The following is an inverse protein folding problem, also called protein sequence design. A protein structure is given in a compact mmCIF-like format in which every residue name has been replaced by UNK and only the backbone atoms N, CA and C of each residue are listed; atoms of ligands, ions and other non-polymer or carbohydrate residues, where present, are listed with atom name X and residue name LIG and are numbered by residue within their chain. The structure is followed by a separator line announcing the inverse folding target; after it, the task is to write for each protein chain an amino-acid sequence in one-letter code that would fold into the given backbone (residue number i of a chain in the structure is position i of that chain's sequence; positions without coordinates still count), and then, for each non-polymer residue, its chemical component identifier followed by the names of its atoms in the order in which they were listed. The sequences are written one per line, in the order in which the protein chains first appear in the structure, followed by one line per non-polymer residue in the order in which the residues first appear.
data_IF_258407963808
#
_entry.id   IF_258407963808
#
_cell.length_a   1.000
_cell.length_b   1.000
_cell.length_c   1.000
_cell.angle_alpha   90.00
_cell.angle_beta   90.00
_cell.angle_gamma   90.00
#
_symmetry.space_group_name_H-M   'P 1'
#
loop_
_entity.id
_entity.type
_entity.pdbx_description
1 polymer ?
#
# COMPACT_ATOMS: atom_id res chain seq x y z
N UNK A 1 8.19 -11.26 8.62
CA UNK A 1 7.59 -10.56 7.69
C UNK A 1 6.78 -9.31 8.11
N UNK A 2 7.16 -8.25 7.76
CA UNK A 2 6.71 -6.88 8.12
C UNK A 2 4.41 -6.45 7.67
N UNK A 3 4.36 -5.96 9.20
CA UNK A 3 2.86 -6.01 8.62
C UNK A 3 2.89 -4.07 9.08
N UNK A 4 1.83 -3.74 7.76
CA UNK A 4 1.62 -1.78 7.56
C UNK A 4 -0.11 -2.17 7.96
N UNK A 5 -0.48 -1.84 8.85
CA UNK A 5 -1.71 -1.31 9.65
C UNK A 5 -1.97 -0.42 8.74
N UNK A 6 -3.13 -0.10 7.78
CA UNK A 6 -3.84 0.28 6.76
C UNK A 6 -4.64 1.82 7.82
N UNK A 7 -4.13 2.87 7.29
CA UNK A 7 -4.95 4.20 7.43
C UNK A 7 -5.36 4.83 6.40
N UNK A 8 -6.72 4.53 5.86
CA UNK A 8 -7.35 5.00 4.98
C UNK A 8 -8.07 5.97 4.95
N UNK A 9 -8.04 7.10 4.52
CA UNK A 9 -8.68 8.36 4.91
C UNK A 9 -9.16 8.72 3.62
N UNK A 10 -10.76 9.13 3.71
CA UNK A 10 -11.78 9.87 2.66
C UNK A 10 -12.16 10.85 3.08
N UNK A 11 -12.08 11.99 2.82
CA UNK A 11 -13.20 13.71 3.56
C UNK A 11 -12.64 13.64 5.00
N UNK A 12 -11.34 13.40 5.16
CA UNK A 12 -10.39 13.57 6.37
C UNK A 12 -10.68 12.46 7.40
N UNK A 13 -11.67 11.27 7.24
CA UNK A 13 -11.85 10.45 8.26
C UNK A 13 -11.34 9.07 7.82
N UNK A 14 -11.38 8.06 8.73
CA UNK A 14 -10.58 6.64 8.25
C UNK A 14 -11.63 6.11 8.13
N UNK A 15 -11.69 5.58 6.91
CA UNK A 15 -12.58 4.83 5.86
C UNK A 15 -13.06 3.69 6.19
N UNK A 16 -14.41 3.02 6.24
CA UNK A 16 -14.78 2.11 6.64
C UNK A 16 -14.63 1.51 8.49
N UNK A 17 -14.03 2.87 8.93
CA UNK A 17 -14.21 2.72 10.44
C UNK A 17 -15.48 3.11 11.46
N UNK A 18 -15.52 2.89 12.47
CA UNK A 18 -16.75 3.11 13.49
C UNK A 18 -16.76 4.90 13.37
N UNK A 19 -17.48 5.71 13.87
CA UNK A 19 -17.71 6.63 13.83
C UNK A 19 -16.25 7.47 15.52
N UNK A 20 -16.45 6.99 16.04
CA UNK A 20 -15.63 6.62 16.95
C UNK A 20 -14.16 6.48 16.88
N UNK A 21 -14.09 5.72 15.99
CA UNK A 21 -12.54 5.67 15.49
C UNK A 21 -11.95 6.03 14.15
N UNK A 22 -13.01 7.21 13.70
CA UNK A 22 -12.42 7.16 12.47
C UNK A 22 -11.57 8.43 12.51
N UNK A 23 -10.89 9.30 13.16
CA UNK A 23 -9.98 10.12 13.47
C UNK A 23 -8.50 9.33 13.14
N UNK A 24 -8.02 9.91 12.02
CA UNK A 24 -6.29 9.79 11.63
C UNK A 24 -5.32 9.71 12.80
N UNK A 25 -5.57 10.27 13.25
CA UNK A 25 -4.12 10.50 14.62
C UNK A 25 -4.62 9.73 15.40
N UNK A 26 -5.75 9.11 15.51
CA UNK A 26 -6.13 7.97 17.09
C UNK A 26 -5.80 6.98 16.80
N UNK A 27 -6.29 6.57 15.49
CA UNK A 27 -5.50 5.85 14.53
C UNK A 27 -4.19 5.21 14.48
N UNK A 28 -3.71 6.24 14.38
CA UNK A 28 -2.01 6.26 13.92
C UNK A 28 -1.46 6.23 15.52
N UNK A 29 -2.02 6.64 16.64
CA UNK A 29 -1.39 6.49 17.88
C UNK A 29 -1.85 4.97 18.35
N UNK A 30 -3.20 4.78 17.92
CA UNK A 30 -3.29 3.25 18.91
C UNK A 30 -2.07 1.94 18.05
N UNK A 31 -2.30 2.13 17.02
CA UNK A 31 -1.23 1.49 15.96
C UNK A 31 0.63 1.60 16.06
N UNK A 32 0.53 2.55 16.85
CA UNK A 32 1.66 2.63 17.46
C UNK A 32 2.34 2.22 18.69
N UNK A 33 1.00 2.68 19.38
CA UNK A 33 1.03 2.03 20.80
C UNK A 33 0.75 0.44 20.97
N UNK A 34 0.16 -0.14 20.01
CA UNK A 34 0.16 -1.46 19.35
C UNK A 34 1.61 -2.72 18.94
N UNK A 35 2.21 -1.52 18.77
CA UNK A 35 3.28 -2.05 18.64
C UNK A 35 3.77 -2.02 16.87
N UNK A 36 3.26 -1.18 16.36
CA UNK A 36 3.37 -1.30 14.66
C UNK A 36 4.59 -0.70 14.22
N UNK A 37 5.65 -1.15 13.28
CA UNK A 37 6.77 -0.61 12.86
C UNK A 37 6.63 -0.26 11.64
N UNK A 38 5.64 -0.01 10.77
CA UNK A 38 4.80 0.79 10.19
C UNK A 38 3.77 1.14 10.05
N UNK A 39 3.15 2.34 9.55
CA UNK A 39 1.71 2.81 8.75
C UNK A 39 2.00 2.45 7.33
N UNK A 40 0.75 1.85 6.70
CA UNK A 40 -0.18 2.16 5.42
C UNK A 40 -0.93 3.36 4.82
N UNK A 41 -0.78 4.53 4.72
CA UNK A 41 -1.24 5.53 4.73
C UNK A 41 -2.38 6.22 3.68
N UNK A 42 -3.13 5.92 3.14
CA UNK A 42 -4.28 6.17 1.74
C UNK A 42 -4.70 7.50 2.18
N UNK A 43 -4.49 7.88 1.09
CA UNK A 43 -5.48 9.43 0.45
C UNK A 43 -6.58 8.73 -0.39
N UNK A 44 -7.98 8.12 -0.03
CA UNK A 44 -8.88 7.90 -0.64
C UNK A 44 -9.49 9.18 -1.99
N UNK A 45 -9.77 10.51 -1.33
CA UNK A 45 -10.08 11.22 -2.24
C UNK A 45 -9.41 11.59 -3.64
N UNK A 46 -7.58 11.36 -2.97
CA UNK A 46 -6.69 12.08 -4.21
C UNK A 46 -6.48 10.62 -4.90
N UNK A 47 -6.65 9.25 -4.78
CA UNK A 47 -7.44 8.21 -5.50
C UNK A 47 -7.91 8.10 -6.63
N UNK A 48 -9.10 8.75 -5.83
CA UNK A 48 -10.35 8.96 -6.68
C UNK A 48 -10.78 10.13 -7.35
N UNK A 49 -9.55 10.92 -7.15
CA UNK A 49 -9.82 12.29 -7.89
C UNK A 49 -10.84 13.36 -7.47
N UNK A 50 -11.15 13.12 -6.33
CA UNK A 50 -12.26 14.10 -5.89
C UNK A 50 -11.96 14.63 -4.73
N UNK A 51 -10.48 15.26 -4.53
CA UNK A 51 -10.06 16.36 -3.91
C UNK A 51 -8.71 15.32 -3.59
N UNK A 52 -8.28 16.05 -2.37
CA UNK A 52 -6.95 15.68 -1.43
C UNK A 52 -7.14 15.54 0.45
N UNK A 53 -6.64 14.88 0.89
CA UNK A 53 -6.33 14.99 2.54
C UNK A 53 -5.22 15.46 2.88
N UNK A 54 -4.09 16.52 2.08
CA UNK A 54 -3.20 16.96 2.06
C UNK A 54 -2.76 17.34 3.78
N UNK A 55 -3.81 17.97 4.38
CA UNK A 55 -3.41 18.76 6.15
C UNK A 55 -3.77 17.80 6.60
N UNK A 56 -4.37 16.64 6.25
CA UNK A 56 -4.72 14.91 7.28
C UNK A 56 -3.06 14.21 7.05
N UNK A 57 -3.18 14.21 6.08
CA UNK A 57 -1.78 13.57 5.41
C UNK A 57 -0.25 14.30 6.55
N UNK A 58 0.07 15.54 6.11
CA UNK A 58 0.99 16.04 6.90
C UNK A 58 0.64 16.26 8.44
N UNK A 59 -0.88 16.17 9.03
CA UNK A 59 -0.54 16.11 10.20
C UNK A 59 -0.16 14.78 10.62
N UNK A 60 -0.81 13.06 9.94
CA UNK A 60 -0.20 12.23 10.74
C UNK A 60 1.00 12.04 10.45
N UNK A 61 1.82 12.42 9.44
CA UNK A 61 3.49 12.47 9.23
C UNK A 61 4.11 13.22 9.87
N UNK A 62 3.34 14.28 10.45
CA UNK A 62 4.83 15.08 11.71
C UNK A 62 3.95 14.13 13.00
N UNK A 63 3.15 13.53 13.23
CA UNK A 63 2.58 12.92 14.75
C UNK A 63 3.48 11.41 14.52
N UNK A 64 3.76 11.02 13.35
CA UNK A 64 4.57 9.81 13.26
C UNK A 64 5.86 9.56 13.87
N UNK A 65 5.89 8.33 15.17
CA UNK A 65 7.20 8.12 15.42
C UNK A 65 8.08 7.11 14.93
N UNK A 66 6.86 6.58 13.85
CA UNK A 66 7.47 5.30 12.89
C UNK A 66 7.45 5.40 11.61
N UNK A 67 8.05 4.78 10.65
CA UNK A 67 7.97 5.17 9.17
C UNK A 67 6.86 4.61 8.89
N UNK A 68 6.67 6.08 7.82
CA UNK A 68 5.02 5.96 6.92
C UNK A 68 5.25 5.48 5.66
N UNK A 69 4.42 4.45 5.52
CA UNK A 69 4.40 4.62 3.59
C UNK A 69 3.34 5.21 3.25
N UNK A 70 3.05 5.78 2.01
CA UNK A 70 1.75 6.58 1.59
C UNK A 70 1.85 6.25 0.35
N UNK A 71 0.18 5.94 0.29
CA UNK A 71 -0.19 5.65 -1.13
C UNK A 71 -1.42 6.80 -1.37
N UNK A 72 -2.12 5.97 -2.40
CA UNK A 72 -3.37 7.07 -2.76
C UNK A 72 -3.43 8.06 -4.06
N UNK A 73 -3.44 7.89 -5.64
CA UNK A 73 -3.56 8.43 -6.00
C UNK A 73 -2.06 9.14 -6.36
N UNK A 74 -0.82 8.69 -6.50
CA UNK A 74 0.37 9.02 -6.59
C UNK A 74 1.28 8.82 -7.56
N UNK A 75 0.95 9.81 -8.83
CA UNK A 75 1.02 9.07 -10.18
C UNK A 75 1.93 10.34 -10.95
N UNK A 76 2.70 11.45 -9.95
CA UNK A 76 3.22 12.78 -10.46
C UNK A 76 4.18 12.66 -9.33
N UNK A 77 6.02 13.09 -10.63
CA UNK A 77 6.96 13.36 -9.60
C UNK A 77 7.11 14.34 -8.81
N UNK A 78 5.83 15.45 -9.18
CA UNK A 78 5.85 16.29 -7.99
C UNK A 78 5.34 16.09 -7.12
N UNK A 79 4.31 15.05 -7.03
CA UNK A 79 3.51 14.71 -6.07
C UNK A 79 4.00 13.74 -4.96
N UNK A 80 4.94 12.73 -5.48
CA UNK A 80 6.22 12.09 -4.78
C UNK A 80 7.22 12.75 -3.94
N UNK A 81 7.71 14.19 -5.01
CA UNK A 81 8.42 15.01 -4.08
C UNK A 81 8.06 15.34 -3.08
N UNK A 82 6.58 15.98 -2.71
CA UNK A 82 6.01 16.78 -1.96
C UNK A 82 5.85 15.55 -0.90
N UNK A 83 5.16 14.79 -1.02
CA UNK A 83 5.29 13.84 -0.06
C UNK A 83 6.57 13.07 0.93
N UNK A 84 7.50 13.23 0.08
CA UNK A 84 8.73 12.68 0.52
C UNK A 84 9.32 14.07 1.77
N UNK A 85 9.22 15.09 0.96
CA UNK A 85 9.37 16.68 1.70
C UNK A 85 8.60 16.57 3.09
N UNK A 86 7.27 16.47 2.92
CA UNK A 86 6.65 16.13 4.05
C UNK A 86 7.23 15.12 4.91
N UNK A 87 7.94 14.23 4.64
CA UNK A 87 8.37 13.46 5.64
C UNK A 87 8.00 11.80 5.84
N UNK A 88 7.51 11.52 4.49
CA UNK A 88 6.98 10.23 4.26
C UNK A 88 8.48 9.26 3.93
N UNK A 89 8.58 8.04 4.43
CA UNK A 89 9.66 7.01 5.13
C UNK A 89 9.61 6.52 3.27
N UNK A 90 8.29 6.35 2.80
CA UNK A 90 7.99 5.16 1.41
C UNK A 90 6.90 6.02 0.63
N UNK A 91 6.96 5.94 -0.60
CA UNK A 91 5.94 6.39 -1.24
C UNK A 91 5.39 5.30 -2.21
N UNK A 92 3.89 5.43 -2.15
CA UNK A 92 4.02 3.61 -3.51
C UNK A 92 3.38 4.69 -4.41
N UNK A 93 3.84 4.09 -5.66
CA UNK A 93 3.49 4.90 -7.12
C UNK A 93 2.49 4.46 -7.48
N UNK A 94 1.54 5.32 -7.97
CA UNK A 94 0.48 4.48 -8.35
C UNK A 94 0.39 3.85 -9.79
N UNK A 95 -0.29 2.57 -10.17
CA UNK A 95 0.08 1.54 -11.08
C UNK A 95 0.28 1.59 -12.40
N UNK A 96 -0.68 3.07 -12.98
CA UNK A 96 -0.32 3.55 -14.17
C UNK A 96 0.96 4.38 -14.54
N UNK A 97 1.36 4.97 -13.35
CA UNK A 97 2.94 5.43 -13.40
C UNK A 97 3.89 4.17 -13.19
N UNK A 98 3.67 3.39 -12.45
CA UNK A 98 4.34 2.10 -12.08
C UNK A 98 4.89 1.53 -13.66
N UNK A 99 4.01 1.29 -14.63
CA UNK A 99 3.85 0.62 -16.02
C UNK A 99 4.33 2.03 -17.00
N UNK A 100 5.05 3.24 -16.64
CA UNK A 100 5.83 4.22 -17.03
C UNK A 100 7.06 3.92 -16.79
N UNK A 101 7.42 3.28 -18.15
CA UNK A 101 9.30 2.64 -17.60
C UNK A 101 9.93 4.05 -17.68
N UNK A 102 9.81 5.06 -18.39
CA UNK A 102 10.87 6.53 -18.64
C UNK A 102 10.73 7.03 -17.11
N UNK A 103 9.24 6.91 -16.35
CA UNK A 103 8.83 7.78 -15.27
C UNK A 103 9.47 7.22 -14.18
N UNK A 104 9.65 5.49 -14.32
CA UNK A 104 9.97 5.01 -13.14
C UNK A 104 11.42 4.65 -13.19
N UNK A 105 12.41 4.95 -14.01
CA UNK A 105 13.95 4.95 -14.34
C UNK A 105 13.90 6.40 -13.62
N UNK A 106 13.54 7.95 -13.76
CA UNK A 106 13.89 9.01 -13.27
C UNK A 106 13.39 9.37 -11.58
N UNK A 107 12.27 8.35 -11.52
CA UNK A 107 12.20 8.19 -9.99
C UNK A 107 12.66 7.51 -9.31
N UNK A 108 13.94 6.68 -9.48
CA UNK A 108 13.95 5.70 -8.90
C UNK A 108 15.92 6.28 -8.83
N UNK A 109 16.47 6.90 -10.12
CA UNK A 109 17.41 7.86 -10.49
C UNK A 109 17.15 8.87 -9.25
N UNK A 110 16.38 9.50 -9.19
CA UNK A 110 15.79 10.81 -8.06
C UNK A 110 15.91 10.37 -6.44
N UNK A 111 15.11 8.95 -6.58
CA UNK A 111 14.20 9.29 -4.90
C UNK A 111 15.09 7.89 -4.09
N UNK A 112 15.70 7.01 -5.30
CA UNK A 112 16.02 6.03 -4.73
C UNK A 112 15.16 4.97 -4.16
N UNK A 113 15.67 3.45 -4.56
CA UNK A 113 14.93 2.70 -4.87
C UNK A 113 13.86 2.13 -3.10
N UNK A 114 14.34 2.37 -2.15
CA UNK A 114 14.15 2.21 -1.03
C UNK A 114 13.14 3.37 -0.30
N UNK A 115 13.14 4.79 -0.72
CA UNK A 115 11.56 5.85 -0.61
C UNK A 115 10.75 4.93 -1.71
N UNK A 116 10.48 4.01 -2.17
CA UNK A 116 9.64 3.97 -3.32
C UNK A 116 8.88 2.69 -3.09
N UNK A 117 7.69 2.54 -3.24
CA UNK A 117 6.82 1.34 -3.69
C UNK A 117 6.32 1.10 -5.08
N UNK A 118 6.23 0.49 -5.64
CA UNK A 118 5.55 -0.15 -7.13
C UNK A 118 4.40 -0.38 -6.70
N UNK A 119 3.21 0.18 -7.40
CA UNK A 119 1.86 -0.17 -7.19
C UNK A 119 1.73 -1.16 -8.20
N UNK A 120 1.09 -2.44 -7.83
CA UNK A 120 0.62 -3.19 -9.15
C UNK A 120 -0.67 -3.85 -8.62
N UNK A 121 -1.91 -3.30 -9.38
CA UNK A 121 -3.30 -3.43 -8.83
C UNK A 121 -3.48 -4.67 -9.83
N UNK A 122 -3.63 -5.30 -9.51
CA UNK A 122 -4.43 -6.77 -10.42
C UNK A 122 -5.85 -7.30 -10.23
N UNK A 123 -6.04 -7.75 -11.72
CA UNK A 123 -7.04 -8.48 -12.09
C UNK A 123 -7.04 -9.33 -12.95
N UNK A 124 -7.14 -10.37 -12.52
CA UNK A 124 -7.03 -11.98 -13.28
C UNK A 124 -5.26 -11.44 -13.95
N UNK A 125 -4.28 -11.69 -13.28
CA UNK A 125 -3.06 -11.92 -13.59
C UNK A 125 -2.81 -10.25 -14.45
N UNK A 126 -3.52 -9.62 -14.84
CA UNK A 126 -3.09 -8.16 -15.80
C UNK A 126 -3.14 -6.71 -15.20
N UNK A 127 -2.40 -6.06 -15.42
CA UNK A 127 -2.68 -4.90 -14.38
C UNK A 127 -4.52 -4.12 -14.75
N UNK A 128 -4.45 -3.81 -13.46
CA UNK A 128 -5.82 -3.23 -13.67
C UNK A 128 -5.95 -1.94 -12.86
N UNK A 129 -5.18 -1.20 -13.11
CA UNK A 129 -5.82 0.35 -11.56
C UNK A 129 -7.58 0.55 -11.72
N UNK A 130 -7.31 1.16 -10.46
CA UNK A 130 -8.78 1.34 -9.29
C UNK A 130 -9.28 2.60 -10.13
N UNK A 131 -8.40 3.64 -10.39
CA UNK A 131 -8.76 4.95 -10.54
C UNK A 131 -8.82 4.93 -12.02
N UNK A 132 -10.38 5.04 -12.42
CA UNK A 132 -10.51 5.77 -13.49
C UNK A 132 -10.03 6.88 -14.12
N UNK A 133 -8.96 7.05 -14.76
CA UNK A 133 -8.46 7.88 -15.41
C UNK A 133 -8.64 7.83 -16.80
N UNK A 134 -8.64 9.31 -17.50
CA UNK A 134 -9.17 9.30 -18.65
C UNK A 134 -8.18 7.96 -19.79
N UNK A 135 -7.03 7.49 -19.21
CA UNK A 135 -6.08 6.65 -20.15
C UNK A 135 -6.57 4.78 -19.92
N UNK A 136 -7.28 4.22 -20.70
CA UNK A 136 -7.15 2.88 -19.93
C UNK A 136 -6.08 2.69 -19.86
N UNK A 137 -5.88 1.48 -18.72
CA UNK A 137 -4.90 0.78 -18.18
C UNK A 137 -4.08 -0.10 -19.12
N UNK A 138 -2.93 -0.03 -19.65
CA UNK A 138 -2.12 -0.43 -20.76
C UNK A 138 -2.31 -1.98 -20.10
N UNK A 139 -2.42 -2.69 -21.52
CA UNK A 139 -3.23 -4.55 -21.35
C UNK A 139 -1.66 -5.21 -20.97
N UNK A 140 -1.24 -5.21 -19.67
CA UNK A 140 0.19 -5.70 -19.52
C UNK A 140 -0.07 -6.65 -18.07
N UNK A 141 0.76 -7.69 -18.37
CA UNK A 141 0.77 -9.13 -17.61
C UNK A 141 1.63 -8.61 -16.60
N UNK A 142 1.09 -8.57 -15.22
CA UNK A 142 1.60 -8.22 -14.14
C UNK A 142 3.03 -8.76 -13.88
N UNK A 143 3.39 -10.01 -14.20
CA UNK A 143 4.64 -10.45 -13.68
C UNK A 143 5.55 -10.07 -14.86
N UNK A 144 5.24 -9.57 -15.85
CA UNK A 144 5.93 -8.89 -16.86
C UNK A 144 6.84 -7.71 -16.71
N UNK A 145 5.80 -6.91 -15.87
CA UNK A 145 5.60 -5.85 -15.84
C UNK A 145 6.90 -5.76 -14.18
N UNK A 146 6.59 -6.68 -13.03
CA UNK A 146 7.57 -7.02 -11.75
C UNK A 146 8.89 -7.23 -12.46
N UNK A 147 9.15 -8.93 -13.82
CA UNK A 147 10.43 -8.22 -14.17
C UNK A 147 11.10 -7.21 -14.86
N UNK A 148 10.58 -6.67 -15.09
CA UNK A 148 11.02 -4.98 -16.06
C UNK A 148 10.93 -4.30 -14.79
N UNK A 149 10.16 -3.77 -13.61
CA UNK A 149 10.81 -2.85 -12.58
C UNK A 149 11.95 -3.52 -11.89
N UNK A 150 12.02 -4.60 -11.59
CA UNK A 150 13.16 -5.64 -10.76
C UNK A 150 14.33 -5.27 -11.94
N UNK A 151 14.21 -5.21 -12.81
CA UNK A 151 15.31 -5.21 -14.40
C UNK A 151 16.11 -3.44 -14.14
N UNK A 152 15.07 -2.30 -13.77
CA UNK A 152 14.80 -1.28 -13.26
C UNK A 152 15.57 -0.67 -12.44
N UNK A 153 15.99 -1.56 -11.03
CA UNK A 153 16.41 -1.77 -9.91
C UNK A 153 15.43 -1.03 -8.99
N UNK A 154 14.24 -0.92 -8.57
CA UNK A 154 12.56 -1.57 -8.09
C UNK A 154 13.35 -2.46 -7.20
N UNK A 155 13.17 -2.05 -5.90
CA UNK A 155 13.17 -2.72 -4.50
C UNK A 155 12.07 -3.18 -4.35
N UNK A 156 10.76 -2.67 -3.87
CA UNK A 156 9.81 -2.55 -3.08
C UNK A 156 8.60 -2.64 -4.58
N UNK A 157 7.47 -3.50 -3.90
CA UNK A 157 6.22 -3.52 -4.70
C UNK A 157 5.23 -3.58 -3.88
N UNK A 158 3.56 -2.98 -4.11
CA UNK A 158 2.98 -3.20 -3.52
C UNK A 158 1.70 -4.04 -4.40
N UNK A 159 1.56 -5.20 -4.25
CA UNK A 159 0.50 -5.90 -4.74
C UNK A 159 -0.84 -5.94 -4.23
N UNK A 160 -1.80 -5.83 -5.46
CA UNK A 160 -3.14 -5.51 -4.99
C UNK A 160 -4.22 -6.46 -5.47
N UNK A 161 -4.87 -7.82 -5.12
CA UNK A 161 -5.67 -7.92 -6.40
C UNK A 161 -7.07 -7.40 -6.22
N UNK A 162 -7.65 -6.51 -7.22
CA UNK A 162 -8.17 -5.48 -6.61
C UNK A 162 -9.93 -6.20 -6.59
N UNK A 163 -10.03 -8.01 -7.14
CA UNK A 163 -11.25 -7.91 -6.68
C UNK A 163 -11.77 -8.34 -5.42
N UNK A 164 -10.25 -8.57 -4.61
CA UNK A 164 -10.23 -8.98 -3.18
C UNK A 164 -10.18 -7.99 -1.96
N UNK A 165 -9.80 -6.78 -2.82
CA UNK A 165 -9.25 -5.39 -1.80
C UNK A 165 -11.09 -5.14 -1.26
N UNK A 166 -10.44 -5.16 0.20
CA UNK A 166 -11.99 -4.43 0.89
C UNK A 166 -13.05 -6.16 1.24
N UNK A 167 -12.73 -7.12 0.53
CA UNK A 167 -13.78 -8.29 0.51
C UNK A 167 -13.06 -9.37 1.30
N UNK A 168 -12.77 -9.42 2.28
CA UNK A 168 -12.10 -10.05 3.72
C UNK A 168 -12.27 -11.86 3.14
N UNK A 169 -11.79 -12.27 1.67
CA UNK A 169 -12.07 -13.31 1.02
C UNK A 169 -10.43 -14.09 0.85
N UNK A 170 -10.02 -13.88 1.82
CA UNK A 170 -8.26 -14.17 1.60
C UNK A 170 -7.65 -13.70 1.28
N UNK A 171 -6.34 -13.31 0.65
CA UNK A 171 -5.49 -12.59 -0.05
C UNK A 171 -5.04 -13.33 -1.48
N UNK A 172 -4.68 -12.42 -2.51
CA UNK A 172 -4.45 -13.54 -3.94
C UNK A 172 -3.02 -14.11 -3.67
N UNK A 173 -2.58 -14.94 -2.83
CA UNK A 173 -0.71 -15.44 -2.75
C UNK A 173 -0.11 -16.04 -4.02
N UNK A 174 -1.08 -16.62 -5.23
CA UNK A 174 -0.99 -17.33 -6.13
C UNK A 174 -0.25 -15.89 -7.44
N UNK A 175 -0.82 -14.31 -7.30
CA UNK A 175 -0.57 -13.66 -7.85
C UNK A 175 0.26 -13.10 -7.38
N UNK A 176 0.57 -12.89 -6.51
CA UNK A 176 1.69 -12.20 -5.68
C UNK A 176 3.31 -12.98 -5.73
N UNK A 177 3.13 -14.63 -5.74
CA UNK A 177 3.84 -15.39 -6.14
C UNK A 177 4.36 -15.21 -7.51
N UNK A 178 3.24 -15.27 -8.70
CA UNK A 178 4.13 -14.21 -9.86
C UNK A 178 4.56 -13.80 -10.00
N UNK A 179 4.71 -12.54 -9.34
CA UNK A 179 5.85 -11.57 -9.26
C UNK A 179 6.95 -12.00 -9.53
N UNK A 180 7.66 -13.48 -8.82
CA UNK A 180 8.93 -13.93 -9.04
C UNK A 180 9.63 -13.20 -7.76
N UNK A 181 10.79 -13.66 -7.96
CA UNK A 181 11.88 -13.39 -6.97
C UNK A 181 12.42 -12.26 -7.11
N UNK A 182 13.27 -11.69 -5.83
CA UNK A 182 14.24 -10.33 -6.48
C UNK A 182 13.56 -9.17 -6.06
N UNK A 183 12.23 -8.83 -6.05
CA UNK A 183 10.89 -7.91 -5.22
C UNK A 183 11.11 -7.95 -3.72
N UNK A 184 11.13 -6.99 -3.14
CA UNK A 184 10.04 -7.25 -1.85
C UNK A 184 8.68 -7.25 -2.21
N UNK A 185 7.98 -7.92 -1.75
CA UNK A 185 6.25 -7.87 -2.43
C UNK A 185 5.95 -7.34 -0.95
N UNK A 186 4.82 -6.73 -0.80
CA UNK A 186 4.11 -6.46 0.52
C UNK A 186 2.80 -6.66 -0.46
N UNK A 187 2.06 -7.58 0.29
CA UNK A 187 0.71 -7.91 -0.13
C UNK A 187 -0.97 -7.09 0.37
N UNK A 188 -1.68 -6.67 -0.74
CA UNK A 188 -2.88 -5.98 -0.48
C UNK A 188 -3.65 -6.47 -0.51
N UNK A 189 -4.99 -6.31 0.24
CA UNK A 189 -6.35 -6.85 -0.32
C UNK A 189 -6.29 -8.37 0.52
N UNK A 190 -8.10 -8.51 0.76
CA UNK A 190 -8.80 -9.85 1.35
C UNK A 190 -7.89 -10.16 2.31
N UNK A 191 -7.27 -9.90 3.15
CA UNK A 191 -6.42 -10.41 4.80
C UNK A 191 -7.87 -10.55 5.65
N UNK A 192 -8.35 -11.54 6.49
CA UNK A 192 -9.02 -11.52 6.94
C UNK A 192 -9.16 -12.42 8.21
N UNK A 193 -8.13 -12.83 8.69
CA UNK A 193 -8.00 -13.93 9.47
C UNK A 193 -6.20 -13.99 9.52
N UNK A 194 -6.09 -14.52 10.72
CA UNK A 194 -4.84 -14.98 11.43
C UNK A 194 -3.58 -15.81 10.18
N UNK A 195 -4.64 -16.36 10.18
CA UNK A 195 -4.46 -17.60 9.31
C UNK A 195 -4.12 -16.95 7.65
N UNK A 196 -4.60 -15.83 7.23
CA UNK A 196 -4.10 -15.43 6.04
C UNK A 196 -2.88 -14.65 6.05
N UNK A 197 -2.59 -14.28 7.07
CA UNK A 197 -1.16 -13.66 7.88
C UNK A 197 0.36 -14.56 7.71
N UNK A 198 -0.37 -15.96 8.46
CA UNK A 198 0.84 -17.75 8.31
C UNK A 198 0.99 -17.65 6.68
N UNK A 199 -0.44 -17.96 5.95
CA UNK A 199 -0.38 -17.98 4.68
C UNK A 199 0.78 -17.15 3.66
N UNK A 200 0.47 -15.60 4.16
CA UNK A 200 1.01 -15.09 3.34
C UNK A 200 2.87 -14.73 3.96
N UNK A 201 3.02 -15.39 5.29
CA UNK A 201 4.37 -15.68 5.57
C UNK A 201 5.20 -16.55 5.24
N UNK A 202 4.34 -17.85 5.15
CA UNK A 202 4.94 -19.15 4.20
C UNK A 202 4.94 -18.68 2.76
N UNK A 203 4.41 -17.95 2.40
CA UNK A 203 4.05 -17.34 0.55
C UNK A 203 5.56 -17.10 0.39
N UNK A 204 6.22 -16.55 1.62
CA UNK A 204 7.87 -15.48 1.89
C UNK A 204 7.33 -14.26 1.18
N UNK A 205 6.35 -14.12 1.31
CA UNK A 205 6.20 -12.34 0.57
C UNK A 205 6.82 -11.57 2.23
N UNK A 206 7.01 -10.20 1.70
CA UNK A 206 8.04 -9.60 2.32
C UNK A 206 6.76 -8.76 3.46
N UNK A 207 6.05 -8.36 2.92
CA UNK A 207 4.87 -7.55 3.90
C UNK A 207 3.31 -8.38 3.46
N UNK A 208 2.93 -7.17 4.53
CA UNK A 208 1.34 -7.58 4.17
C UNK A 208 0.72 -5.98 4.95
N UNK A 209 -0.11 -5.55 4.15
CA UNK A 209 -1.22 -4.61 4.52
C UNK A 209 -2.69 -4.83 4.99
N UNK A 210 -2.92 -4.30 6.34
CA UNK A 210 -3.79 -4.91 6.62
C UNK A 210 -4.72 -3.58 7.10
N UNK A 211 -5.55 -3.88 6.41
CA UNK A 211 -6.97 -2.42 6.70
C UNK A 211 -8.07 -3.05 7.53
N UNK A 212 -9.09 -3.27 6.44
CA UNK A 212 -10.31 -3.49 6.97
C UNK A 212 -10.46 -4.46 8.29
N UNK A 213 -9.95 -5.86 8.43
CA UNK A 213 -9.81 -6.78 9.50
C UNK A 213 -9.48 -6.27 10.52
N UNK A 214 -8.53 -5.28 10.83
CA UNK A 214 -8.36 -4.30 12.35
C UNK A 214 -9.50 -3.28 12.25
N UNK A 215 -10.03 -2.74 11.57
CA UNK A 215 -11.11 -2.11 11.52
C UNK A 215 -12.50 -2.66 12.24
N UNK A 216 -12.94 -3.26 11.87
CA UNK A 216 -13.53 -4.64 12.19
C UNK A 216 -13.34 -5.25 13.44
N UNK A 217 -12.23 -5.08 14.09
CA UNK A 217 -11.96 -6.07 15.42
C UNK A 217 -11.98 -7.70 14.87
N UNK A 218 -11.37 -8.21 13.68
CA UNK A 218 -11.27 -9.80 13.56
C UNK A 218 -10.50 -9.77 14.73
N UNK A 219 -9.23 -9.40 14.51
CA UNK A 219 -8.18 -9.68 15.38
C UNK A 219 -7.25 -8.66 15.76
N UNK A 220 -6.55 -8.60 16.40
CA UNK A 220 -5.71 -7.15 16.98
C UNK A 220 -4.06 -6.84 16.23
N UNK A 221 -3.72 -5.79 16.12
CA UNK A 221 -2.58 -5.74 15.95
C UNK A 221 -1.37 -6.66 16.60
N UNK A 222 -1.48 -6.44 17.89
CA UNK A 222 -0.69 -7.56 18.33
C UNK A 222 -0.99 -8.71 18.63
N UNK A 223 -2.17 -9.54 18.07
CA UNK A 223 -1.89 -10.81 17.75
C UNK A 223 -1.53 -11.17 16.50
N UNK A 224 -1.51 -10.04 15.44
CA UNK A 224 -1.26 -10.30 14.03
C UNK A 224 0.31 -9.92 14.23
N UNK A 225 0.63 -9.33 14.65
CA UNK A 225 2.15 -9.45 14.82
C UNK A 225 3.10 -10.57 15.54
N UNK A 226 2.17 -10.80 16.81
CA UNK A 226 2.83 -12.17 17.39
C UNK A 226 3.09 -13.46 16.28
N UNK A 227 2.16 -13.36 15.50
CA UNK A 227 1.76 -14.69 14.65
C UNK A 227 2.67 -14.29 13.07
N UNK A 228 3.44 -13.53 13.42
CA UNK A 228 4.62 -13.32 12.04
C UNK A 228 5.75 -13.19 12.34
N UNK A 229 5.65 -13.09 13.86
CA UNK A 229 7.53 -13.00 14.61
C UNK A 229 8.22 -14.36 14.24
#
# INVERSE_FOLDING_TARGET
MELYPAIDVEGGRVARAPAADADPLAALERYQRAGARWIHFVDLDRAYARGDNGAVTRAVLAAARIPVQIGGGVATEAGIAELVAWGAARVVVGPAAAADRAMVDRLLARHGADRLALGIDAKDGRLAPRASGPHAAPDIVVAELAQRLRTQGARTVVYTDVARDGALGGPDLAGARALGSGLEVIISGGIASLDDLRAVRAAGLSGAIVGRALHEARFTLAEALACVA
#
